data_IF_337243144770
#
_entry.id   IF_337243144770
#
_cell.length_a   1.000
_cell.length_b   1.000
_cell.length_c   1.000
_cell.angle_alpha   90.00
_cell.angle_beta   90.00
_cell.angle_gamma   90.00
#
_symmetry.space_group_name_H-M   'P 1'
#
loop_
_entity.id
_entity.type
_entity.pdbx_description
1 polymer ?
#
# COMPACT_ATOMS: atom_id res chain seq x y z
N UNK A 1 -10.28 -10.12 17.92
CA UNK A 1 -9.63 -10.43 16.29
C UNK A 1 -10.24 -10.25 15.42
N UNK A 2 -11.20 -9.28 15.08
CA UNK A 2 -11.58 -8.91 13.33
C UNK A 2 -11.51 -7.87 13.00
N UNK A 3 -11.53 -7.95 11.35
CA UNK A 3 -11.58 -7.01 10.67
C UNK A 3 -12.51 -5.82 11.14
N UNK A 4 -12.46 -4.98 11.70
CA UNK A 4 -13.10 -3.61 11.80
C UNK A 4 -13.69 -3.22 10.27
N UNK A 5 -15.21 -3.57 10.31
CA UNK A 5 -15.81 -3.63 8.92
C UNK A 5 -15.52 -2.42 7.92
N UNK A 6 -14.82 -1.23 8.39
CA UNK A 6 -13.93 -0.27 7.95
C UNK A 6 -12.91 -0.30 7.10
N UNK A 7 -12.00 -1.55 8.08
CA UNK A 7 -10.74 -1.85 7.09
C UNK A 7 -10.83 -2.97 6.02
N UNK A 8 -12.16 -3.74 6.08
CA UNK A 8 -12.42 -4.69 4.79
C UNK A 8 -12.83 -3.79 3.71
N UNK A 9 -14.16 -3.33 3.94
CA UNK A 9 -14.62 -2.25 3.09
C UNK A 9 -13.70 -0.87 2.31
N UNK A 10 -12.64 -0.93 3.38
CA UNK A 10 -11.49 -0.34 2.79
C UNK A 10 -10.25 -1.05 1.59
N UNK A 11 -10.12 -2.76 2.03
CA UNK A 11 -9.07 -3.30 1.25
C UNK A 11 -10.20 -3.34 -0.36
N UNK A 12 -11.52 -3.46 -0.15
CA UNK A 12 -11.78 -4.03 -1.41
C UNK A 12 -12.33 -2.81 -2.05
N UNK A 13 -12.16 -1.46 -1.75
CA UNK A 13 -12.45 -0.61 -2.41
C UNK A 13 -10.73 -0.43 -3.31
N UNK A 14 -9.64 -0.86 -2.24
CA UNK A 14 -8.52 -0.65 -2.72
C UNK A 14 -8.17 -1.78 -3.81
N UNK A 15 -8.58 -2.92 -3.50
CA UNK A 15 -8.20 -3.97 -4.63
C UNK A 15 -9.51 -3.39 -6.23
N UNK A 16 -10.65 -2.98 -5.51
CA UNK A 16 -11.02 -2.71 -7.03
C UNK A 16 -10.69 -1.48 -7.72
N UNK A 17 -9.72 -0.72 -7.02
CA UNK A 17 -9.01 0.55 -7.59
C UNK A 17 -7.80 -0.10 -8.16
N UNK A 18 -7.26 -0.89 -7.95
CA UNK A 18 -5.65 -1.50 -8.28
C UNK A 18 -6.65 -2.57 -9.47
N UNK A 19 -7.61 -2.74 -9.82
CA UNK A 19 -7.68 -3.83 -10.99
C UNK A 19 -8.62 -2.81 -11.62
N UNK A 20 -9.09 -1.64 -11.60
CA UNK A 20 -9.38 -0.97 -12.46
C UNK A 20 -8.61 -0.40 -13.40
N UNK A 21 -7.59 -0.28 -13.04
CA UNK A 21 -6.04 0.37 -13.94
C UNK A 21 -5.49 -0.59 -14.70
N UNK A 22 -5.75 -1.88 -15.19
CA UNK A 22 -5.53 -2.81 -15.70
C UNK A 22 -6.20 -2.61 -16.77
N UNK A 23 -5.50 -1.90 -18.04
CA UNK A 23 -6.49 -1.72 -19.75
C UNK A 23 -6.90 -3.80 -19.85
N UNK A 24 -8.28 -3.58 -19.75
CA UNK A 24 -8.19 -4.98 -21.06
C UNK A 24 -7.48 -5.15 -22.38
N UNK A 25 -5.75 -5.68 -22.50
CA UNK A 25 -5.14 -5.67 -23.29
C UNK A 25 -5.96 -6.22 -24.80
N UNK A 26 -6.32 -5.55 -25.71
CA UNK A 26 -6.31 -5.81 -27.23
C UNK A 26 -4.80 -6.19 -27.88
N UNK A 27 -5.09 -7.90 -27.61
CA UNK A 27 -4.02 -8.92 -28.99
C UNK A 27 -2.87 -8.71 -28.64
N UNK A 28 -2.15 -10.32 -28.41
CA UNK A 28 -0.74 -10.08 -28.06
C UNK A 28 0.31 -9.81 -29.16
N UNK A 29 1.13 -8.91 -29.84
CA UNK A 29 2.41 -9.21 -29.54
C UNK A 29 3.28 -10.12 -29.79
N UNK A 30 4.25 -10.27 -30.41
CA UNK A 30 5.41 -11.62 -30.61
C UNK A 30 6.21 -11.74 -29.46
N UNK A 31 6.69 -12.92 -29.09
CA UNK A 31 7.40 -13.29 -27.98
C UNK A 31 8.53 -12.22 -27.67
N UNK A 32 8.23 -11.45 -26.95
CA UNK A 32 8.79 -10.32 -25.82
C UNK A 32 8.73 -10.64 -24.42
N UNK A 33 9.66 -10.85 -23.38
CA UNK A 33 9.56 -11.34 -22.39
C UNK A 33 7.75 -10.54 -21.54
N UNK A 34 7.41 -11.42 -20.40
CA UNK A 34 5.99 -11.50 -20.30
C UNK A 34 6.03 -9.87 -19.32
N UNK A 35 4.55 -8.90 -20.03
CA UNK A 35 5.04 -7.17 -19.81
C UNK A 35 5.07 -7.66 -17.53
N UNK A 36 6.03 -7.31 -17.01
CA UNK A 36 6.07 -7.11 -15.61
C UNK A 36 5.08 -6.18 -15.34
N UNK A 37 4.03 -7.11 -14.59
CA UNK A 37 3.02 -6.00 -13.98
C UNK A 37 2.73 -5.05 -13.27
N UNK A 38 3.08 -4.06 -13.43
CA UNK A 38 2.67 -2.88 -13.65
C UNK A 38 3.22 -2.48 -11.58
N UNK A 39 4.29 -2.04 -11.18
CA UNK A 39 4.54 -1.82 -9.39
C UNK A 39 3.55 -0.78 -9.34
N UNK A 40 2.86 -0.86 -8.22
CA UNK A 40 1.63 -0.38 -7.42
C UNK A 40 2.80 0.49 -6.59
N UNK A 41 2.66 1.43 -6.39
CA UNK A 41 2.76 2.21 -5.20
C UNK A 41 1.97 2.03 -4.09
N UNK A 42 2.40 2.14 -2.76
CA UNK A 42 1.41 2.35 -1.71
C UNK A 42 2.10 3.33 -0.91
N UNK A 43 1.47 3.98 -0.40
CA UNK A 43 2.51 5.08 0.83
C UNK A 43 1.67 5.11 1.92
N UNK A 44 1.89 5.05 3.30
CA UNK A 44 2.05 4.56 4.60
C UNK A 44 1.92 5.53 5.67
N UNK A 45 1.38 6.34 6.27
CA UNK A 45 1.93 7.86 6.19
C UNK A 45 1.61 7.97 7.91
N UNK A 46 2.13 7.89 9.08
CA UNK A 46 2.05 8.34 10.77
C UNK A 46 0.73 9.45 10.81
N UNK A 47 0.69 10.77 9.62
CA UNK A 47 0.20 11.59 9.89
C UNK A 47 -1.47 11.46 9.67
N UNK A 48 -2.25 11.95 10.33
CA UNK A 48 -3.37 11.89 11.17
C UNK A 48 -4.59 11.91 9.14
N UNK A 49 -5.32 11.13 9.63
CA UNK A 49 -6.45 11.46 8.50
C UNK A 49 -6.50 13.01 8.54
N UNK A 50 -7.45 13.22 7.20
CA UNK A 50 -7.41 14.39 6.63
C UNK A 50 -6.52 15.41 5.89
N UNK A 51 -5.38 14.89 5.89
CA UNK A 51 -4.19 15.04 5.38
C UNK A 51 -3.74 14.84 4.06
N UNK A 52 -4.81 14.05 3.35
CA UNK A 52 -4.01 13.28 2.15
C UNK A 52 -4.16 14.10 1.18
N UNK A 53 -4.85 14.97 1.17
CA UNK A 53 -4.47 16.38 -0.27
C UNK A 53 -2.96 16.66 -0.11
N UNK A 54 -2.84 17.26 1.18
CA UNK A 54 -1.52 17.94 1.67
C UNK A 54 -0.82 17.42 1.25
N UNK A 55 -0.62 16.11 1.70
CA UNK A 55 0.59 15.12 1.58
C UNK A 55 0.90 14.34 -0.16
N UNK A 56 -0.46 14.20 -0.63
CA UNK A 56 -0.49 14.04 -2.63
C UNK A 56 -0.02 15.42 -2.73
N UNK A 57 0.11 16.68 -2.73
CA UNK A 57 0.55 17.68 -3.53
C UNK A 57 1.89 17.49 -3.22
N UNK A 58 2.60 17.13 -1.76
CA UNK A 58 3.91 17.07 -1.23
C UNK A 58 4.72 16.37 -1.94
N UNK A 59 3.92 15.23 -2.23
CA UNK A 59 4.89 14.41 -3.02
C UNK A 59 5.22 14.31 -4.46
N UNK A 60 3.87 14.76 -4.84
CA UNK A 60 3.67 15.49 -6.69
C UNK A 60 5.14 16.38 -6.94
N UNK A 61 4.85 17.15 -5.99
CA UNK A 61 6.10 18.63 -6.25
C UNK A 61 7.66 18.19 -5.76
N UNK A 62 7.52 16.87 -4.94
CA UNK A 62 8.89 16.33 -5.18
C UNK A 62 9.43 14.75 -6.03
N UNK A 63 8.58 15.01 -6.83
CA UNK A 63 8.40 14.19 -8.23
C UNK A 63 8.27 12.52 -7.42
N UNK A 64 7.55 12.16 -6.38
CA UNK A 64 7.77 10.97 -6.34
C UNK A 64 6.19 10.15 -7.43
N UNK A 65 6.46 8.64 -7.21
CA UNK A 65 5.41 8.21 -8.18
C UNK A 65 4.04 8.70 -7.44
N UNK A 66 2.98 8.77 -8.62
CA UNK A 66 1.53 8.73 -8.18
C UNK A 66 1.35 7.09 -7.25
N UNK A 67 0.59 7.26 -6.08
CA UNK A 67 0.44 5.73 -5.28
C UNK A 67 -0.72 5.97 -4.61
N UNK A 68 -1.35 5.32 -4.08
CA UNK A 68 -2.47 5.19 -2.78
C UNK A 68 -1.93 5.48 -1.62
N UNK A 69 -2.17 6.30 -0.95
CA UNK A 69 -1.94 7.08 0.48
C UNK A 69 -2.88 6.67 1.62
N UNK A 70 -2.32 6.13 2.13
CA UNK A 70 -2.36 5.82 3.34
C UNK A 70 -2.53 6.75 4.94
N UNK A 71 -3.87 7.11 5.41
CA UNK A 71 -3.30 7.84 6.89
C UNK A 71 -3.74 7.20 8.01
N UNK A 72 -3.15 7.53 8.99
CA UNK A 72 -3.31 6.83 10.42
C UNK A 72 -5.00 7.70 11.10
N UNK A 73 -5.67 6.87 11.18
CA UNK A 73 -6.93 7.22 11.62
C UNK A 73 -6.33 7.43 13.29
N UNK A 74 -7.24 8.52 14.06
CA UNK A 74 -7.39 9.42 15.31
C UNK A 74 -7.03 8.06 16.19
N UNK A 75 -6.59 8.00 17.71
CA UNK A 75 -6.48 6.92 18.27
C UNK A 75 -5.55 5.88 17.94
N UNK A 76 -5.06 6.06 17.02
CA UNK A 76 -4.20 4.51 16.67
C UNK A 76 -2.75 4.85 16.84
N UNK A 77 -2.02 3.98 17.12
CA UNK A 77 -0.41 3.90 17.21
C UNK A 77 0.32 3.75 15.76
N UNK A 78 0.85 4.59 15.50
CA UNK A 78 1.45 4.45 13.98
C UNK A 78 2.03 2.75 13.49
N UNK A 79 2.68 2.48 14.14
CA UNK A 79 3.33 1.33 14.29
C UNK A 79 1.79 0.07 14.04
N UNK A 80 1.38 -0.22 14.97
CA UNK A 80 0.48 -0.59 15.09
C UNK A 80 -0.92 -0.26 13.46
N UNK A 81 -1.31 0.75 13.07
CA UNK A 81 -1.64 1.56 11.91
C UNK A 81 -0.88 -0.06 11.04
N UNK A 82 0.32 0.61 10.57
CA UNK A 82 1.37 0.11 9.50
C UNK A 82 0.91 -1.68 9.58
N UNK A 83 1.11 -2.22 10.64
CA UNK A 83 1.22 -3.40 10.80
C UNK A 83 -0.01 -3.99 10.38
N UNK A 84 -0.98 -3.40 10.25
CA UNK A 84 -2.39 -3.27 10.21
C UNK A 84 -3.21 -3.66 8.38
N UNK A 85 -2.48 -2.58 8.05
CA UNK A 85 -2.72 -2.14 6.51
C UNK A 85 -1.69 -2.99 5.78
N UNK A 86 -0.63 -3.26 6.39
CA UNK A 86 0.55 -4.76 5.29
C UNK A 86 -0.12 -6.07 5.64
N UNK A 87 -0.64 -6.18 6.86
CA UNK A 87 -1.25 -7.79 7.20
C UNK A 87 -2.33 -7.86 6.39
N UNK A 88 -3.63 -6.79 6.01
CA UNK A 88 -4.73 -6.81 4.92
C UNK A 88 -3.99 -6.83 3.67
N UNK A 89 -3.08 -6.35 2.99
CA UNK A 89 -2.57 -6.22 1.67
C UNK A 89 -1.34 -7.18 1.67
N UNK A 90 -1.40 -7.78 2.37
CA UNK A 90 0.23 -9.29 2.08
C UNK A 90 -1.04 -10.66 2.84
N UNK A 91 -1.40 -10.62 2.68
CA UNK A 91 -2.66 -11.62 3.17
C UNK A 91 -3.25 -12.47 1.81
N UNK A 92 -2.87 -13.88 1.84
CA UNK A 92 -3.36 -14.50 0.84
C UNK A 92 -4.64 -14.25 0.25
N UNK A 93 -5.07 -14.66 -1.33
CA UNK A 93 -4.51 -15.27 -2.27
C UNK A 93 -3.61 -13.50 -2.45
N UNK A 94 -3.45 -12.50 -1.99
CA UNK A 94 -3.03 -11.26 -2.69
C UNK A 94 -1.52 -10.79 -2.08
N UNK A 95 -0.78 -12.29 -1.94
CA UNK A 95 0.47 -11.59 -1.81
C UNK A 95 1.51 -11.07 -2.44
N UNK A 96 1.22 -9.67 -2.40
CA UNK A 96 1.57 -8.26 -3.81
C UNK A 96 2.74 -7.63 -3.12
N UNK A 97 2.52 -7.68 -1.77
CA UNK A 97 3.74 -6.72 -1.35
C UNK A 97 5.19 -6.89 -1.33
N UNK A 98 5.57 -6.16 -2.14
CA UNK A 98 7.29 -7.28 -2.40
C UNK A 98 8.29 -6.35 -1.78
N UNK A 99 7.76 -5.36 -0.96
CA UNK A 99 9.29 -4.25 -0.03
C UNK A 99 7.89 -3.58 1.08
N UNK A 100 8.33 -2.95 1.90
CA UNK A 100 8.07 -1.58 2.37
C UNK A 100 8.92 -0.99 3.12
N UNK A 101 9.50 0.33 2.68
CA UNK A 101 10.33 1.22 2.63
C UNK A 101 9.90 2.47 3.56
N UNK A 102 10.84 2.18 4.77
CA UNK A 102 10.21 3.54 5.66
C UNK A 102 11.49 3.61 6.61
N UNK A 103 11.65 4.62 7.70
CA UNK A 103 12.92 5.09 8.41
C UNK A 103 12.70 4.49 9.67
N UNK A 104 11.77 4.49 10.06
CA UNK A 104 11.61 4.00 11.37
C UNK A 104 11.84 2.82 12.05
N UNK A 105 13.17 2.28 12.43
CA UNK A 105 12.84 1.06 12.53
C UNK A 105 11.62 0.11 13.59
N UNK A 106 11.46 0.82 14.85
CA UNK A 106 10.27 0.57 15.35
C UNK A 106 8.65 0.40 15.16
N UNK A 107 8.33 1.44 13.84
CA UNK A 107 7.37 1.24 13.44
C UNK A 107 7.20 1.14 11.88
N UNK A 108 8.02 1.22 11.02
CA UNK A 108 8.14 0.42 10.01
C UNK A 108 8.89 -1.14 9.44
N UNK A 109 10.13 -1.22 10.15
CA UNK A 109 10.89 -2.21 10.19
C UNK A 109 10.13 -3.30 10.75
N UNK A 110 9.63 -3.20 11.80
CA UNK A 110 8.53 -4.03 12.86
C UNK A 110 7.27 -4.56 12.53
N UNK A 111 6.45 -3.57 11.75
CA UNK A 111 5.33 -3.85 11.17
C UNK A 111 5.58 -4.61 10.00
N UNK A 112 6.44 -4.37 9.47
CA UNK A 112 6.76 -5.28 8.15
C UNK A 112 7.40 -6.93 8.21
N UNK A 113 7.97 -6.93 9.07
CA UNK A 113 8.25 -8.42 9.53
C UNK A 113 7.46 -9.27 10.20
N UNK A 114 6.43 -8.21 11.01
CA UNK A 114 5.69 -9.01 11.55
C UNK A 114 4.23 -9.57 10.74
N UNK A 115 4.64 -9.29 9.34
CA UNK A 115 3.68 -9.16 8.26
C UNK A 115 3.89 -10.26 7.19
N UNK A 116 5.47 -10.57 7.72
CA UNK A 116 5.93 -11.16 6.49
C UNK A 116 6.65 -10.33 5.25
N UNK A 117 6.21 -9.08 5.32
CA UNK A 117 6.85 -7.90 4.04
C UNK A 117 8.43 -7.80 4.51
N UNK A 118 9.44 -7.68 3.19
CA UNK A 118 10.54 -7.78 3.24
C UNK A 118 10.83 -5.89 3.75
N UNK A 119 11.33 -5.80 5.11
CA UNK A 119 11.66 -4.36 5.44
C UNK A 119 13.12 -4.03 4.44
N UNK A 120 12.98 -2.84 4.14
CA UNK A 120 13.84 -1.80 3.40
C UNK A 120 13.98 -0.29 4.29
N UNK A 121 15.37 -0.44 4.52
CA UNK A 121 15.28 1.00 5.92
C UNK A 121 16.78 1.70 5.24
#
# INVERSE_FOLDING_TARGET
>A
DEPIPEAHAFLQQLVQRLTRHHPASPSPPPEDDPPSLPITIVYLSGRRTGTEVQTSQWLAAHSFPHGVIFHRPKGFKAGRFKERVLRGLHQPPMRHVMAHVGDRPLEDALAAVKTGVRPVL
#
